data_IF_439892120806
#
_entry.id   IF_439892120806
#
_cell.length_a   1.000
_cell.length_b   1.000
_cell.length_c   1.000
_cell.angle_alpha   90.00
_cell.angle_beta   90.00
_cell.angle_gamma   90.00
#
_symmetry.space_group_name_H-M   'P 1'
#
loop_
_entity.id
_entity.type
_entity.pdbx_description
1 polymer ?
#
# COMPACT_ATOMS: atom_id res chain seq x y z
N UNK A 1 1.55 22.72 -0.68
CA UNK A 1 0.51 22.93 -0.02
C UNK A 1 -0.93 22.08 -0.24
N UNK A 2 -1.19 21.45 -1.69
CA UNK A 2 -2.16 20.53 -1.60
C UNK A 2 -1.63 18.84 -0.73
N UNK A 3 -0.67 18.73 -0.83
CA UNK A 3 0.32 17.48 -0.77
C UNK A 3 0.61 17.63 0.85
N UNK A 4 1.03 18.79 1.32
CA UNK A 4 1.30 18.58 2.76
C UNK A 4 -0.29 18.50 3.51
N UNK A 5 -1.32 18.58 2.95
CA UNK A 5 -2.47 18.81 4.26
C UNK A 5 -2.87 17.39 3.90
N UNK A 6 -2.88 16.74 2.82
CA UNK A 6 -3.00 15.08 3.00
C UNK A 6 -2.11 14.46 3.32
N UNK A 7 -0.72 14.36 3.78
CA UNK A 7 -0.14 13.97 4.49
C UNK A 7 -0.19 14.07 5.76
N UNK A 8 -1.21 15.57 6.68
CA UNK A 8 -1.45 15.52 7.94
C UNK A 8 -2.68 15.02 8.30
N UNK A 9 -3.11 14.66 7.09
CA UNK A 9 -4.58 13.95 7.13
C UNK A 9 -4.30 12.60 7.19
N UNK A 10 -3.24 12.04 6.62
CA UNK A 10 -2.99 10.45 6.84
C UNK A 10 -1.94 10.03 8.57
N UNK A 11 -0.99 11.11 7.89
CA UNK A 11 -0.58 11.34 9.83
C UNK A 11 -1.21 11.51 11.06
N UNK A 12 -2.49 12.02 10.62
CA UNK A 12 -3.46 12.01 11.59
C UNK A 12 -4.51 10.95 11.94
N UNK A 13 -4.60 10.25 10.76
CA UNK A 13 -5.48 9.26 10.18
C UNK A 13 -4.84 7.83 11.07
N UNK A 14 -3.46 7.71 11.16
CA UNK A 14 -2.15 7.02 11.51
C UNK A 14 -1.95 6.97 12.81
N UNK A 15 -2.32 7.98 13.60
CA UNK A 15 -2.04 8.51 14.97
C UNK A 15 -3.36 8.74 15.65
N UNK A 16 -4.53 7.47 16.15
CA UNK A 16 -5.40 7.54 16.47
C UNK A 16 -5.04 7.24 18.02
N UNK A 17 -4.96 7.69 19.36
CA UNK A 17 -4.28 8.06 20.32
C UNK A 17 -5.25 6.89 21.19
N UNK A 18 -6.47 6.33 21.16
CA UNK A 18 -7.71 6.23 21.82
C UNK A 18 -7.93 4.83 21.23
N UNK A 19 -7.03 4.28 19.73
CA UNK A 19 -7.12 2.92 19.22
C UNK A 19 -6.57 1.70 19.91
N UNK A 20 -6.67 0.65 19.58
CA UNK A 20 -6.83 -0.77 20.60
C UNK A 20 -5.20 -1.12 19.47
N UNK A 21 -4.46 -1.71 20.56
CA UNK A 21 -3.41 -1.84 20.23
C UNK A 21 -3.29 -2.69 18.56
N UNK A 22 -4.09 -3.30 18.14
CA UNK A 22 -4.61 -4.11 17.08
C UNK A 22 -4.93 -3.48 15.98
N UNK A 23 -6.26 -2.12 16.12
CA UNK A 23 -5.94 -1.25 15.14
C UNK A 23 -4.55 -0.11 15.19
N UNK A 24 -3.77 0.31 15.94
CA UNK A 24 -2.16 0.41 15.16
C UNK A 24 -1.75 -0.33 14.79
N UNK A 25 -1.46 -1.93 15.43
CA UNK A 25 -0.73 -2.55 14.63
C UNK A 25 -0.90 -2.38 12.64
N UNK A 26 -2.20 -3.09 12.83
CA UNK A 26 -2.95 -2.95 11.52
C UNK A 26 -2.80 -1.46 10.10
N UNK A 27 -3.44 -0.68 11.18
CA UNK A 27 -3.60 1.13 10.35
C UNK A 27 -2.12 1.38 10.35
N UNK A 28 -1.07 1.55 11.07
CA UNK A 28 0.16 2.19 11.25
C UNK A 28 1.07 1.33 10.49
N UNK A 29 1.08 -0.04 10.96
CA UNK A 29 2.80 -0.96 10.76
C UNK A 29 2.36 -1.24 9.05
N UNK A 30 1.13 -1.95 8.83
CA UNK A 30 1.18 -2.34 7.64
C UNK A 30 1.01 -1.66 6.61
N UNK A 31 0.27 -0.19 6.79
CA UNK A 31 0.60 0.62 5.67
C UNK A 31 1.46 1.51 4.98
N UNK A 32 2.45 1.12 6.50
CA UNK A 32 3.23 2.27 6.60
C UNK A 32 4.86 1.09 5.58
N UNK A 33 4.32 -0.15 5.61
CA UNK A 33 5.48 -1.41 5.33
C UNK A 33 4.92 -1.73 4.09
N UNK A 34 3.10 -1.26 3.48
CA UNK A 34 3.08 -1.44 2.20
C UNK A 34 3.60 -0.11 1.36
N UNK A 35 3.73 0.90 1.48
CA UNK A 35 4.12 2.05 1.23
C UNK A 35 5.60 1.97 0.98
N UNK A 36 6.79 1.55 1.48
CA UNK A 36 7.97 1.17 1.87
C UNK A 36 8.19 0.06 0.46
N UNK A 37 7.37 -0.76 0.57
CA UNK A 37 7.02 -1.92 -1.02
C UNK A 37 6.91 -0.88 -2.14
N UNK A 38 5.86 -0.18 -2.06
CA UNK A 38 5.24 0.24 -3.12
C UNK A 38 6.12 1.17 -3.82
N UNK A 39 7.02 1.99 -2.72
CA UNK A 39 8.40 2.86 -3.27
C UNK A 39 9.38 2.29 -3.93
N UNK A 40 9.67 0.82 -2.77
CA UNK A 40 11.04 0.15 -3.75
C UNK A 40 10.67 -0.09 -5.46
N UNK A 41 9.39 -0.92 -5.21
CA UNK A 41 9.06 -1.59 -6.83
C UNK A 41 8.84 -0.08 -7.71
N UNK A 42 8.22 0.85 -7.45
CA UNK A 42 8.44 2.31 -7.94
C UNK A 42 9.62 2.55 -8.80
N UNK A 43 10.61 2.95 -7.80
CA UNK A 43 12.11 3.24 -7.64
C UNK A 43 12.70 1.85 -8.71
N UNK A 44 12.40 0.96 -8.84
CA UNK A 44 13.08 -0.31 -10.10
C UNK A 44 12.40 0.05 -11.49
N UNK A 45 10.67 0.34 -11.22
CA UNK A 45 10.25 0.51 -12.56
C UNK A 45 10.46 2.03 -13.29
N UNK A 46 10.34 2.79 -12.09
CA UNK A 46 10.56 4.19 -12.81
C UNK A 46 12.36 4.76 -13.29
N UNK A 47 13.33 4.53 -12.52
CA UNK A 47 14.79 4.43 -12.35
C UNK A 47 15.43 3.69 -13.35
N UNK A 48 15.17 1.84 -13.31
CA UNK A 48 15.43 0.87 -14.11
C UNK A 48 14.53 0.41 -15.29
N UNK A 49 15.05 -0.29 -16.06
CA UNK A 49 14.17 -1.13 -16.99
C UNK A 49 13.46 -1.82 -16.49
N UNK A 50 11.98 -2.31 -16.35
CA UNK A 50 11.57 -3.51 -15.83
C UNK A 50 11.49 -4.44 -16.46
N UNK A 51 12.52 -4.95 -17.42
CA UNK A 51 12.38 -6.07 -18.65
C UNK A 51 13.64 -5.92 -18.80
N UNK A 52 14.97 -6.56 -18.98
CA UNK A 52 15.49 -6.96 -20.24
C UNK A 52 15.66 -7.80 -21.27
N UNK A 53 15.04 -7.61 -22.80
CA UNK A 53 15.39 -8.26 -23.69
C UNK A 53 16.32 -8.53 -24.42
N UNK A 54 16.43 -10.00 -24.68
CA UNK A 54 17.44 -10.44 -25.74
C UNK A 54 17.01 -9.99 -27.07
N UNK A 55 17.78 -8.29 -27.26
CA UNK A 55 18.00 -8.19 -28.50
C UNK A 55 19.29 -8.22 -29.65
N UNK A 56 18.91 -8.28 -30.49
CA UNK A 56 19.67 -8.61 -31.77
C UNK A 56 21.43 -7.91 -31.78
N UNK A 57 22.60 -7.84 -32.02
CA UNK A 57 23.68 -6.71 -31.78
C UNK A 57 23.47 -6.06 -32.59
N UNK A 58 23.04 -5.76 -33.42
CA UNK A 58 22.78 -4.77 -34.51
C UNK A 58 22.27 -3.64 -34.24
N UNK A 59 21.23 -3.99 -32.90
CA UNK A 59 20.04 -2.87 -32.71
C UNK A 59 20.89 -1.45 -31.69
N UNK A 60 20.80 -0.56 -32.11
CA UNK A 60 21.27 0.45 -31.48
C UNK A 60 20.60 0.92 -30.46
N UNK A 61 20.96 1.52 -28.78
CA UNK A 61 20.26 1.53 -27.47
C UNK A 61 19.26 1.66 -27.68
N UNK A 62 18.76 2.67 -28.61
CA UNK A 62 17.55 3.12 -28.20
C UNK A 62 16.19 2.09 -28.91
N UNK A 63 16.72 1.12 -29.34
CA UNK A 63 15.92 0.04 -30.24
C UNK A 63 15.55 -0.81 -29.45
N UNK A 64 16.93 -1.06 -28.56
CA UNK A 64 16.60 -1.81 -27.22
C UNK A 64 15.33 -1.55 -26.48
N UNK A 65 15.46 -0.27 -25.94
CA UNK A 65 14.84 0.68 -25.22
C UNK A 65 13.44 0.68 -25.69
N UNK A 66 12.81 0.39 -26.81
CA UNK A 66 12.01 0.47 -27.33
C UNK A 66 11.36 -0.89 -27.58
N UNK A 67 11.98 -1.99 -28.00
CA UNK A 67 12.03 -3.27 -27.39
C UNK A 67 11.26 -3.39 -26.37
N UNK A 68 12.22 -3.53 -24.50
CA UNK A 68 11.93 -3.54 -23.88
C UNK A 68 10.50 -3.03 -23.19
N UNK A 69 10.22 -1.84 -23.90
CA UNK A 69 8.78 -1.39 -23.54
C UNK A 69 7.54 -2.03 -23.85
N UNK A 70 7.79 -2.84 -25.76
CA UNK A 70 6.96 -3.14 -26.26
C UNK A 70 6.55 -4.82 -25.07
N UNK A 71 7.60 -5.19 -25.17
CA UNK A 71 7.88 -6.40 -24.47
C UNK A 71 7.02 -6.32 -23.22
N UNK A 72 7.60 -5.48 -21.99
CA UNK A 72 6.78 -5.20 -20.78
C UNK A 72 5.14 -4.88 -21.25
N UNK A 73 4.12 -4.28 -22.25
CA UNK A 73 3.12 -3.62 -22.12
C UNK A 73 2.57 -4.70 -23.09
N UNK A 74 2.94 -5.14 -23.38
CA UNK A 74 2.20 -6.68 -24.50
C UNK A 74 2.27 -7.89 -23.63
N UNK A 75 3.20 -7.66 -22.53
CA UNK A 75 3.02 -9.30 -21.53
C UNK A 75 3.88 -10.33 -22.24
N UNK A 76 4.33 -11.28 -21.36
CA UNK A 76 5.09 -12.32 -21.83
C UNK A 76 4.82 -13.62 -21.29
N UNK A 77 5.46 -14.82 -21.83
CA UNK A 77 4.25 -16.25 -21.82
C UNK A 77 6.02 -17.03 -21.30
N UNK A 78 5.36 -17.99 -20.61
CA UNK A 78 6.76 -19.05 -19.92
C UNK A 78 6.97 -19.86 -21.23
N UNK A 79 8.09 -20.60 -21.37
CA UNK A 79 8.26 -21.26 -22.60
C UNK A 79 9.45 -22.22 -21.75
N UNK A 80 8.82 -23.49 -21.79
CA UNK A 80 9.36 -24.81 -21.32
C UNK A 80 10.95 -24.64 -21.92
N UNK A 81 12.44 -25.04 -21.11
CA UNK A 81 13.58 -25.12 -21.49
C UNK A 81 14.09 -26.11 -22.62
N UNK A 82 13.02 -27.26 -22.40
CA UNK A 82 13.21 -28.37 -23.09
C UNK A 82 12.87 -28.46 -24.60
N UNK A 83 11.90 -27.41 -24.70
CA UNK A 83 10.87 -27.27 -26.25
C UNK A 83 11.70 -25.58 -26.58
N UNK A 84 12.98 -25.84 -27.57
CA UNK A 84 13.30 -25.07 -28.44
C UNK A 84 12.95 -24.63 -29.19
N UNK A 85 11.90 -24.96 -29.80
CA UNK A 85 10.66 -25.17 -31.30
C UNK A 85 10.02 -24.09 -30.44
N UNK A 86 9.88 -22.28 -30.93
CA UNK A 86 8.87 -21.70 -30.73
C UNK A 86 8.01 -22.04 -31.02
N UNK A 87 6.20 -22.17 -30.81
CA UNK A 87 4.88 -22.65 -31.22
C UNK A 87 5.18 -21.86 -32.56
N UNK A 88 4.30 -21.86 -33.43
CA UNK A 88 3.84 -21.10 -34.24
C UNK A 88 2.45 -19.69 -33.88
N UNK A 89 2.00 -19.22 -34.83
CA UNK A 89 1.61 -17.58 -34.56
C UNK A 89 0.15 -17.94 -34.42
N UNK A 90 -0.42 -19.49 -34.40
CA UNK A 90 -1.86 -19.95 -34.87
C UNK A 90 -1.71 -20.98 -33.17
N UNK A 91 -1.08 -21.39 -32.78
CA UNK A 91 -0.92 -21.57 -31.42
C UNK A 91 -1.38 -20.68 -30.20
N UNK A 92 -2.27 -20.72 -29.90
CA UNK A 92 -2.87 -19.53 -28.41
C UNK A 92 -1.58 -19.65 -27.83
N UNK A 93 -0.86 -19.29 -26.94
CA UNK A 93 -0.06 -18.61 -25.90
C UNK A 93 -0.81 -18.84 -24.53
N UNK A 94 -0.68 -20.40 -24.09
CA UNK A 94 -0.93 -20.46 -22.57
C UNK A 94 0.37 -19.99 -21.69
N UNK A 95 -0.13 -19.76 -20.72
CA UNK A 95 0.15 -18.79 -19.79
C UNK A 95 0.97 -17.53 -19.48
N UNK A 96 -0.39 -16.21 -20.15
CA UNK A 96 0.84 -14.67 -20.40
C UNK A 96 0.93 -14.51 -18.94
N UNK A 97 1.82 -13.81 -18.53
CA UNK A 97 2.61 -13.11 -17.42
C UNK A 97 2.23 -11.63 -17.55
N UNK A 98 1.37 -11.20 -17.22
CA UNK A 98 0.82 -10.01 -16.78
C UNK A 98 1.10 -9.50 -15.66
N UNK A 99 1.18 -10.00 -14.53
CA UNK A 99 0.71 -9.49 -13.12
C UNK A 99 1.75 -8.60 -12.68
N UNK A 100 3.29 -8.75 -13.22
CA UNK A 100 3.84 -7.48 -12.67
C UNK A 100 3.21 -5.71 -13.22
N UNK A 101 2.60 -5.97 -14.12
CA UNK A 101 2.01 -4.18 -13.90
C UNK A 101 1.02 -3.68 -12.82
N UNK A 102 0.24 -4.89 -12.73
CA UNK A 102 -1.09 -5.06 -11.72
C UNK A 102 -0.43 -4.96 -10.01
N UNK A 103 0.85 -5.53 -9.61
CA UNK A 103 1.25 -5.62 -8.36
C UNK A 103 1.48 -4.05 -7.95
N UNK A 104 1.94 -3.41 -8.09
CA UNK A 104 2.19 -1.96 -7.68
C UNK A 104 0.91 -1.32 -7.91
N UNK A 105 -0.01 -1.49 -8.40
CA UNK A 105 -1.29 -0.94 -8.34
C UNK A 105 -2.13 -1.64 -7.36
N UNK A 106 -1.78 -3.21 -7.08
CA UNK A 106 -2.64 -3.57 -5.72
C UNK A 106 -1.91 -3.03 -4.35
N UNK A 107 -0.71 -2.88 -4.69
CA UNK A 107 -0.33 -2.89 -3.07
C UNK A 107 -0.99 -0.93 -3.04
N UNK A 108 -0.91 0.50 -4.09
CA UNK A 108 -1.19 1.25 -3.68
C UNK A 108 -2.93 0.89 -2.95
N UNK A 109 -3.50 0.23 -3.98
CA UNK A 109 -5.50 -0.25 -3.22
C UNK A 109 -5.33 -0.79 -2.03
N UNK A 110 -4.02 -1.71 -1.47
CA UNK A 110 -4.62 -2.31 -0.65
C UNK A 110 -3.72 -1.61 0.53
N UNK A 111 -2.86 -0.34 0.38
CA UNK A 111 -2.79 0.49 0.95
C UNK A 111 -4.15 1.40 1.92
N UNK A 112 -4.26 1.96 0.78
CA UNK A 112 -5.85 2.88 0.62
C UNK A 112 -6.82 1.99 1.72
N UNK A 113 -7.42 0.70 1.31
CA UNK A 113 -8.16 -0.38 1.96
C UNK A 113 -7.82 -0.03 3.69
N UNK A 114 -6.65 -0.12 3.86
CA UNK A 114 -6.35 -0.29 5.43
C UNK A 114 -6.14 0.95 6.14
N UNK A 115 -6.65 2.07 5.04
CA UNK A 115 -6.91 3.51 5.73
C UNK A 115 -8.21 3.62 6.10
N UNK A 116 -9.14 2.61 5.33
CA UNK A 116 -10.62 3.59 5.14
C UNK A 116 -11.21 3.12 6.61
N UNK A 117 -11.02 2.10 7.51
CA UNK A 117 -12.00 1.62 8.25
C UNK A 117 -11.39 2.87 9.72
N UNK A 118 -10.23 3.13 9.66
CA UNK A 118 -9.91 4.59 10.42
C UNK A 118 -10.40 5.80 10.04
N UNK A 119 -10.81 5.78 8.71
CA UNK A 119 -11.37 7.34 8.43
C UNK A 119 -13.46 6.87 8.63
N UNK A 120 -13.92 6.23 8.27
CA UNK A 120 -15.28 5.79 8.44
C UNK A 120 -15.62 5.36 10.03
N UNK A 121 -14.20 5.12 11.39
CA UNK A 121 -14.51 5.07 12.15
C UNK A 121 -14.86 6.95 12.91
N UNK A 122 -13.76 7.68 12.04
CA UNK A 122 -13.65 9.24 12.53
C UNK A 122 -15.13 9.65 12.01
N UNK A 123 -15.30 9.28 10.83
CA UNK A 123 -16.90 9.56 10.00
C UNK A 123 -18.00 9.39 11.02
N UNK A 124 -18.17 8.18 11.35
CA UNK A 124 -19.25 8.17 12.45
C UNK A 124 -19.48 8.37 13.66
N UNK A 125 -18.06 8.70 14.59
CA UNK A 125 -18.10 9.03 15.09
C UNK A 125 -18.17 10.72 16.03
N UNK A 126 -18.01 11.24 14.36
CA UNK A 126 -18.66 13.20 14.11
C UNK A 126 -19.43 13.03 14.19
N UNK A 127 -20.68 12.43 13.57
CA UNK A 127 -22.05 12.23 13.07
C UNK A 127 -22.44 11.62 14.27
N UNK A 128 -22.20 11.05 14.97
CA UNK A 128 -22.75 10.69 16.38
C UNK A 128 -22.66 11.68 17.74
N UNK A 129 -22.33 13.01 16.82
CA UNK A 129 -22.42 14.28 18.29
C UNK A 129 -21.73 13.89 19.54
N UNK A 130 -21.48 12.47 19.59
CA UNK A 130 -20.97 11.98 21.61
C UNK A 130 -19.17 12.41 21.17
N UNK A 131 -18.63 13.18 22.04
CA UNK A 131 -17.07 13.27 21.83
C UNK A 131 -16.61 12.42 22.62
N UNK A 132 -16.13 11.24 22.65
CA UNK A 132 -15.72 10.41 23.11
C UNK A 132 -14.21 10.67 23.92
N UNK A 133 -13.91 11.09 23.12
CA UNK A 133 -12.57 11.86 24.01
C UNK A 133 -12.76 12.44 25.08
N UNK A 134 -13.55 13.35 25.80
CA UNK A 134 -14.26 14.36 26.42
C UNK A 134 -14.68 13.30 27.47
N UNK A 135 -15.40 12.15 26.95
CA UNK A 135 -16.00 11.88 27.72
C UNK A 135 -15.24 10.46 28.83
N UNK A 136 -14.49 9.73 27.77
CA UNK A 136 -13.14 8.67 28.63
C UNK A 136 -12.32 10.02 29.63
N UNK A 137 -12.11 11.06 28.87
CA UNK A 137 -10.81 12.17 29.66
C UNK A 137 -11.87 12.65 31.42
N UNK A 138 -13.42 12.94 31.21
CA UNK A 138 -14.13 13.04 32.39
C UNK A 138 -13.98 12.05 33.31
N UNK A 139 -14.00 10.64 32.20
CA UNK A 139 -14.23 9.27 33.25
C UNK A 139 -13.02 8.63 34.39
N UNK A 140 -11.65 8.94 33.58
CA UNK A 140 -10.42 9.08 33.65
C UNK A 140 -10.20 10.14 35.35
N UNK A 141 -10.44 11.00 35.01
CA UNK A 141 -10.62 12.06 36.35
C UNK A 141 -11.32 12.23 37.07
N UNK A 142 -12.98 11.86 37.11
CA UNK A 142 -13.26 10.69 37.97
C UNK A 142 -13.01 9.87 38.47
N UNK A 143 -12.35 8.40 38.03
CA UNK A 143 -11.85 7.64 38.55
C UNK A 143 -11.15 7.80 39.61
N UNK A 144 -9.61 9.11 38.99
CA UNK A 144 -8.45 9.38 39.77
C UNK A 144 -8.74 10.22 41.12
N UNK A 145 -9.80 11.12 41.29
CA UNK A 145 -10.62 11.46 42.54
C UNK A 145 -11.02 10.58 43.17
N UNK A 146 -11.70 9.58 42.65
CA UNK A 146 -12.19 8.46 44.02
C UNK A 146 -10.52 7.93 44.30
N UNK A 147 -10.04 7.38 43.48
CA UNK A 147 -8.38 6.72 43.89
C UNK A 147 -7.98 7.13 45.23
N UNK A 148 -7.73 8.81 45.01
CA UNK A 148 -7.16 9.64 45.96
C UNK A 148 -8.07 9.56 47.39
N UNK A 149 -9.60 9.83 47.14
CA UNK A 149 -10.48 9.63 48.36
C UNK A 149 -10.20 8.88 49.00
N UNK A 150 -10.66 7.07 48.48
CA UNK A 150 -9.98 5.73 48.96
C UNK A 150 -8.80 5.92 50.01
N UNK A 151 -7.58 6.36 49.74
CA UNK A 151 -6.81 6.47 50.21
C UNK A 151 -6.28 7.71 51.54
N UNK A 152 -7.58 8.38 51.70
CA UNK A 152 -7.32 9.42 52.51
C UNK A 152 -8.42 8.87 53.63
N UNK A 153 -9.05 8.01 53.41
CA UNK A 153 -9.97 7.43 54.43
C UNK A 153 -9.62 5.94 55.22
N UNK A 154 -8.46 5.58 54.85
CA UNK A 154 -7.63 4.61 55.33
C UNK A 154 -6.27 5.18 55.70
#
# INVERSE_FOLDING_TARGET
MKVEIETAFIYKSLCQVDADVIDRLNSRYTTFALIGCFLIIAAKIYVGNPINCWTPTQFQSIHSTYVNSICWLKGTYYLPTEEIKIPDRSVPRMYLVSYYQWTTLALVLMALLFILPGQTWQTFSYQSGVNLKNLIKMIKENRHDKEKLDHVIR
#
